data_IF_086442910886
#
_entry.id   IF_086442910886
#
_cell.length_a   1.000
_cell.length_b   1.000
_cell.length_c   1.000
_cell.angle_alpha   90.00
_cell.angle_beta   90.00
_cell.angle_gamma   90.00
#
_symmetry.space_group_name_H-M   'P 1'
#
loop_
_entity.id
_entity.type
_entity.pdbx_description
1 polymer ?
#
# COMPACT_ATOMS: atom_id res chain seq x y z
N UNK A 1 4.15 6.02 1.50
CA UNK A 1 3.33 5.49 2.61
C UNK A 1 4.03 4.25 3.10
N UNK A 2 4.18 3.55 3.94
CA UNK A 2 4.72 2.10 4.05
C UNK A 2 3.45 1.25 4.47
N UNK A 3 3.44 0.23 3.74
CA UNK A 3 2.66 -0.88 4.07
C UNK A 3 3.31 -2.51 4.79
N UNK A 4 3.00 -2.83 5.87
CA UNK A 4 3.25 -4.52 6.17
C UNK A 4 2.41 -5.64 5.62
N UNK A 5 2.84 -6.30 5.15
CA UNK A 5 2.19 -7.22 4.66
C UNK A 5 2.79 -8.76 5.00
N UNK A 6 1.76 -9.66 5.08
CA UNK A 6 2.09 -11.27 5.87
C UNK A 6 3.42 -11.36 5.46
N UNK A 7 4.82 -12.06 6.15
CA UNK A 7 5.49 -13.06 5.78
C UNK A 7 4.46 -13.69 4.51
N UNK A 8 5.98 -13.98 3.64
CA UNK A 8 5.63 -14.64 2.52
C UNK A 8 4.81 -14.22 1.06
N UNK A 9 4.00 -12.77 1.36
CA UNK A 9 3.73 -12.12 0.46
C UNK A 9 5.07 -11.64 -1.01
N UNK A 10 4.63 -12.35 -1.93
CA UNK A 10 5.80 -11.95 -2.87
C UNK A 10 4.97 -10.85 -3.79
N UNK A 11 6.18 -9.92 -3.81
CA UNK A 11 5.69 -9.13 -4.51
C UNK A 11 7.14 -8.88 -4.70
N UNK A 12 7.16 -8.18 -6.54
CA UNK A 12 8.36 -7.89 -7.16
C UNK A 12 8.23 -6.50 -7.68
N UNK A 13 9.21 -5.52 -7.93
CA UNK A 13 9.43 -4.41 -8.36
C UNK A 13 9.60 -4.72 -9.69
N UNK A 14 8.69 -4.44 -10.84
CA UNK A 14 9.53 -4.85 -12.17
C UNK A 14 10.10 -3.63 -13.13
N UNK A 15 11.12 -3.66 -13.04
CA UNK A 15 11.62 -2.17 -13.03
C UNK A 15 12.37 -1.88 -15.05
N UNK A 16 11.88 -3.01 -14.94
CA UNK A 16 12.13 -3.18 -16.69
C UNK A 16 10.72 -3.10 -17.90
N UNK A 17 9.73 -2.08 -17.26
CA UNK A 17 8.71 -2.15 -18.43
C UNK A 17 8.58 -0.29 -18.19
N UNK A 18 9.00 -0.02 -19.33
CA UNK A 18 9.25 1.69 -19.80
C UNK A 18 7.95 2.07 -19.93
N UNK A 19 6.40 1.65 -19.40
CA UNK A 19 5.07 2.28 -19.61
C UNK A 19 4.24 1.95 -18.47
N UNK A 20 4.52 1.23 -17.43
CA UNK A 20 3.37 0.77 -16.35
C UNK A 20 3.93 0.17 -15.34
N UNK A 21 4.53 1.41 -14.03
CA UNK A 21 4.07 1.43 -12.99
C UNK A 21 3.63 0.05 -12.39
N UNK A 22 3.41 -1.01 -12.06
CA UNK A 22 2.33 -1.98 -11.45
C UNK A 22 1.79 -1.30 -10.30
N UNK A 23 0.24 -1.17 -10.22
CA UNK A 23 -0.73 -0.77 -9.40
C UNK A 23 -1.09 -1.87 -9.05
N UNK A 24 -1.55 -2.15 -7.80
CA UNK A 24 -1.73 -3.00 -6.27
C UNK A 24 -2.96 -2.12 -5.69
N UNK A 25 -4.33 -3.04 -5.38
CA UNK A 25 -5.04 -2.49 -4.71
C UNK A 25 -4.70 -3.24 -3.42
N UNK A 26 -4.58 -2.24 -2.02
CA UNK A 26 -4.93 -2.29 -1.10
C UNK A 26 -6.07 -2.04 -0.25
N UNK A 27 -6.38 -3.38 -0.01
CA UNK A 27 -7.69 -3.05 1.38
C UNK A 27 -6.61 -3.09 2.32
N UNK A 28 -7.24 -2.77 3.55
CA UNK A 28 -6.95 -2.71 5.06
C UNK A 28 -8.26 -2.06 5.59
N UNK A 29 -8.20 -2.44 7.12
CA UNK A 29 -9.24 -1.78 8.16
C UNK A 29 -8.36 -1.17 8.93
N UNK A 30 -8.66 0.02 9.26
CA UNK A 30 -7.95 1.02 9.93
C UNK A 30 -9.15 0.63 11.73
N UNK A 31 -8.53 0.76 12.66
CA UNK A 31 -8.83 0.58 14.33
C UNK A 31 -10.15 1.99 14.58
N UNK A 32 -10.64 2.60 13.43
CA UNK A 32 -11.59 3.64 13.95
C UNK A 32 -12.30 4.11 12.79
N UNK A 33 -12.18 2.86 11.67
CA UNK A 33 -13.38 3.05 10.90
C UNK A 33 -14.47 1.62 10.53
N UNK A 34 -15.47 1.74 10.61
CA UNK A 34 -16.31 0.35 10.19
C UNK A 34 -16.05 0.04 8.79
N UNK A 35 -15.50 0.69 7.70
CA UNK A 35 -15.57 0.25 6.46
C UNK A 35 -14.20 -0.27 6.26
N UNK A 36 -13.68 -1.08 5.47
CA UNK A 36 -12.17 -1.13 4.82
C UNK A 36 -12.18 -0.26 3.83
N UNK A 37 -10.54 0.39 3.86
CA UNK A 37 -10.03 1.35 2.93
C UNK A 37 -9.38 0.62 1.92
N UNK A 38 -10.08 1.52 0.82
CA UNK A 38 -9.50 0.97 -1.16
C UNK A 38 -8.14 1.81 -1.28
N UNK A 39 -6.88 1.28 -1.30
CA UNK A 39 -6.46 2.50 -1.63
C UNK A 39 -5.38 1.73 -3.22
N UNK A 40 -5.23 2.27 -4.36
CA UNK A 40 -4.36 2.14 -5.50
C UNK A 40 -3.19 2.56 -5.16
N UNK A 41 -2.38 1.52 -4.84
CA UNK A 41 -0.67 2.02 -4.71
C UNK A 41 0.28 1.59 -6.34
N UNK A 42 1.77 2.51 -5.95
CA UNK A 42 2.55 2.03 -7.14
C UNK A 42 3.64 1.85 -5.96
N UNK A 43 3.91 0.08 -5.98
CA UNK A 43 5.32 -0.01 -5.20
C UNK A 43 6.28 1.02 -5.79
N UNK A 44 7.35 0.72 -5.00
CA UNK A 44 8.92 2.00 -4.96
C UNK A 44 9.64 0.91 -4.31
N UNK A 45 9.47 0.49 -3.63
CA UNK A 45 10.64 -0.61 -2.58
C UNK A 45 9.71 -1.98 -2.27
N UNK A 46 10.76 -2.72 -1.64
CA UNK A 46 10.33 -4.29 -0.92
C UNK A 46 11.39 -4.34 -0.01
N UNK A 47 11.01 -4.18 1.20
CA UNK A 47 12.55 -4.87 2.18
C UNK A 47 11.15 -5.94 2.72
N UNK A 48 11.97 -6.74 2.87
CA UNK A 48 12.16 -8.10 3.82
C UNK A 48 12.36 -7.77 5.51
N UNK A 49 11.34 -8.65 6.39
CA UNK A 49 11.62 -8.17 7.68
C UNK A 49 11.39 -9.75 8.49
N UNK A 50 11.61 -9.47 9.21
CA UNK A 50 11.74 -11.28 10.08
C UNK A 50 10.58 -11.77 10.31
N UNK A 51 9.49 -10.75 10.53
CA UNK A 51 8.06 -11.23 10.96
C UNK A 51 6.72 -10.70 9.54
N UNK A 52 7.41 -9.78 9.08
CA UNK A 52 6.63 -9.17 7.78
C UNK A 52 7.49 -8.69 6.41
N UNK A 53 6.37 -8.53 5.52
CA UNK A 53 7.14 -7.42 4.48
C UNK A 53 6.82 -6.34 4.14
N UNK A 54 7.87 -5.62 4.21
CA UNK A 54 7.65 -3.83 4.04
C UNK A 54 7.33 -3.12 2.88
N UNK A 55 6.47 -2.88 2.50
CA UNK A 55 6.23 -2.13 1.08
C UNK A 55 5.94 -0.50 1.16
N UNK A 56 7.19 0.00 0.42
CA UNK A 56 7.12 1.55 0.58
C UNK A 56 6.31 1.55 -1.23
N UNK A 57 5.73 2.77 -1.02
CA UNK A 57 4.70 3.08 -2.29
C UNK A 57 4.00 4.16 -1.97
N UNK A 58 3.88 4.66 -3.88
CA UNK A 58 3.28 5.89 -3.68
C UNK A 58 1.70 5.56 -3.78
N UNK A 59 0.70 6.33 -3.64
CA UNK A 59 -0.65 6.68 -3.27
C UNK A 59 -1.24 6.63 -4.69
N UNK A 60 -1.89 5.90 -5.58
CA UNK A 60 -2.22 6.59 -6.72
C UNK A 60 -3.89 6.70 -6.82
N UNK A 61 -4.36 7.93 -7.02
CA UNK A 61 -5.31 8.20 -6.60
C UNK A 61 -6.41 8.14 -6.06
N UNK A 62 -5.65 8.28 -4.62
CA UNK A 62 -6.76 8.18 -3.88
C UNK A 62 -8.06 8.72 -3.94
N UNK A 63 -9.31 8.54 -3.05
CA UNK A 63 -10.26 8.99 -3.22
C UNK A 63 -10.25 9.66 -1.84
N UNK A 64 -11.24 10.73 -1.93
CA UNK A 64 -11.14 11.16 -0.74
C UNK A 64 -11.55 10.99 0.69
N UNK A 65 -12.26 9.53 0.43
CA UNK A 65 -12.42 8.62 1.78
C UNK A 65 -11.12 7.88 2.20
N UNK A 66 -10.37 7.32 0.95
CA UNK A 66 -8.87 6.95 1.54
C UNK A 66 -8.11 8.26 2.20
N UNK A 67 -8.30 9.01 1.22
CA UNK A 67 -7.11 10.14 1.93
C UNK A 67 -7.60 10.82 3.24
N UNK A 68 -8.41 10.87 3.53
CA UNK A 68 -8.91 11.24 4.81
C UNK A 68 -9.11 10.14 5.63
N UNK A 69 -9.00 9.25 5.79
CA UNK A 69 -9.26 7.85 6.05
C UNK A 69 -7.72 7.90 6.86
N UNK A 70 -6.79 7.67 5.83
CA UNK A 70 -5.13 7.72 6.09
C UNK A 70 -4.52 8.89 6.92
N UNK A 71 -5.34 10.29 6.58
CA UNK A 71 -4.94 11.45 7.48
C UNK A 71 -4.89 11.42 9.10
N UNK A 72 -6.35 11.05 9.29
CA UNK A 72 -6.58 10.95 10.40
C UNK A 72 -6.16 9.89 11.40
N UNK A 73 -5.68 8.57 10.69
CA UNK A 73 -4.70 7.79 11.13
C UNK A 73 -3.54 7.69 11.46
N UNK A 74 -2.92 9.05 10.93
CA UNK A 74 -1.56 9.39 10.70
C UNK A 74 -1.31 10.50 11.70
N UNK A 75 -2.25 10.89 12.03
CA UNK A 75 -1.92 12.47 12.95
C UNK A 75 -2.87 11.22 14.39
#
# INVERSE_FOLDING_TARGET
IRFAVPKNTKLEIQKDRLSNTEKYIIIFSLPNYHCPVNVQIAPQQVYLHYEDVQIGAALVNPDFQAYTALQKYMI
#
